data_IF_592527606280
#
_entry.id   IF_592527606280
#
_cell.length_a   1.000
_cell.length_b   1.000
_cell.length_c   1.000
_cell.angle_alpha   90.00
_cell.angle_beta   90.00
_cell.angle_gamma   90.00
#
_symmetry.space_group_name_H-M   'P 1'
#
loop_
_entity.id
_entity.type
_entity.pdbx_description
1 polymer ?
#
# COMPACT_ATOMS: atom_id res chain seq x y z
N UNK A 1 -1.07 -12.84 -11.20
CA UNK A 1 -1.75 -11.40 -10.88
C UNK A 1 -2.84 -11.46 -11.69
N UNK A 2 -3.38 -11.75 -12.06
CA UNK A 2 -5.00 -12.03 -13.19
C UNK A 2 -5.39 -10.97 -12.73
N UNK A 3 -5.93 -10.98 -12.21
CA UNK A 3 -7.31 -9.84 -11.63
C UNK A 3 -7.18 -8.37 -12.43
N UNK A 4 -8.47 -8.07 -12.16
CA UNK A 4 -8.72 -6.43 -12.91
C UNK A 4 -7.66 -5.93 -11.92
N UNK A 5 -7.09 -4.81 -12.21
CA UNK A 5 -6.25 -3.53 -11.15
C UNK A 5 -8.15 -2.77 -10.84
N UNK A 6 -8.56 -2.25 -11.62
CA UNK A 6 -9.99 -1.48 -11.29
C UNK A 6 -10.60 -1.60 -9.96
N UNK A 7 -10.65 -2.65 -9.59
CA UNK A 7 -10.96 -3.78 -8.54
C UNK A 7 -9.94 -4.03 -7.23
N UNK A 8 -8.89 -4.42 -7.80
CA UNK A 8 -7.99 -5.20 -6.88
C UNK A 8 -6.55 -4.60 -6.86
N UNK A 9 -6.72 -3.43 -7.10
CA UNK A 9 -5.18 -3.08 -7.35
C UNK A 9 -4.62 -2.86 -5.52
N UNK A 10 -5.62 -2.08 -4.92
CA UNK A 10 -5.20 -1.76 -3.27
C UNK A 10 -4.65 -3.55 -2.71
N UNK A 11 -5.85 -3.99 -3.07
CA UNK A 11 -5.40 -5.74 -2.14
C UNK A 11 -4.20 -6.72 -2.75
N UNK A 12 -3.47 -5.84 -4.77
CA UNK A 12 -2.67 -6.71 -5.11
C UNK A 12 -1.88 -6.17 -4.63
N UNK A 13 -1.18 -4.60 -3.93
CA UNK A 13 -0.07 -3.95 -3.85
C UNK A 13 0.01 -5.09 -2.05
N UNK A 14 -1.17 -4.65 -1.09
CA UNK A 14 -1.33 -5.00 0.16
C UNK A 14 -0.60 -6.75 0.01
N UNK A 15 -0.98 -7.34 -1.20
CA UNK A 15 -0.48 -8.87 -1.46
C UNK A 15 1.18 -8.98 -1.28
N UNK A 16 1.63 -8.11 -2.49
CA UNK A 16 2.98 -7.36 -3.13
C UNK A 16 3.86 -7.28 -1.30
N UNK A 17 3.39 -6.35 -0.69
CA UNK A 17 4.03 -6.34 0.55
C UNK A 17 3.71 -7.13 1.72
N UNK A 18 3.11 -7.74 1.45
CA UNK A 18 3.03 -9.16 2.60
C UNK A 18 4.12 -9.98 2.48
N UNK A 19 3.98 -10.86 0.94
CA UNK A 19 4.54 -11.25 0.81
C UNK A 19 6.25 -10.86 0.44
N UNK A 20 6.67 -9.97 -0.09
CA UNK A 20 7.98 -9.45 -0.03
C UNK A 20 8.57 -9.29 1.06
N UNK A 21 7.65 -8.75 1.86
CA UNK A 21 8.33 -7.80 2.79
C UNK A 21 7.98 -9.34 4.24
N UNK A 22 7.30 -10.22 4.13
CA UNK A 22 6.55 -10.88 5.04
C UNK A 22 6.29 -10.17 6.32
N UNK A 23 5.27 -8.99 5.56
CA UNK A 23 4.55 -8.21 6.29
C UNK A 23 3.43 -9.05 7.33
N UNK A 24 3.17 -8.25 8.60
CA UNK A 24 2.32 -9.04 9.27
C UNK A 24 0.69 -8.06 9.03
N UNK A 25 -0.46 -8.42 9.23
CA UNK A 25 -1.45 -7.57 8.79
C UNK A 25 -1.67 -5.79 9.73
N UNK A 26 -0.74 -5.96 10.92
CA UNK A 26 -0.30 -4.44 11.27
C UNK A 26 0.64 -3.78 11.15
N UNK A 27 1.54 -4.42 10.67
CA UNK A 27 2.75 -3.53 9.66
C UNK A 27 2.67 -3.34 8.59
N UNK A 28 1.28 -3.95 7.66
CA UNK A 28 0.62 -3.62 6.05
C UNK A 28 -0.19 -2.01 6.62
N UNK A 29 -1.16 -2.20 7.73
CA UNK A 29 -1.62 -1.23 7.92
C UNK A 29 -1.01 0.29 8.41
N UNK A 30 0.09 0.00 9.18
CA UNK A 30 0.63 0.96 9.69
C UNK A 30 1.60 1.34 8.61
N UNK A 31 2.18 0.82 7.60
CA UNK A 31 2.79 1.41 6.65
C UNK A 31 2.62 2.73 6.27
N UNK A 32 3.61 3.68 5.79
CA UNK A 32 3.28 5.50 5.18
C UNK A 32 3.87 5.36 4.05
N UNK A 33 3.44 6.10 3.63
CA UNK A 33 4.18 6.66 1.62
C UNK A 33 6.02 7.12 2.11
N UNK A 34 6.38 7.70 3.51
CA UNK A 34 7.79 8.08 3.58
C UNK A 34 8.78 6.56 3.87
N UNK A 35 7.91 5.69 4.27
CA UNK A 35 8.34 4.09 4.53
C UNK A 35 9.24 3.61 3.16
N UNK A 36 8.47 4.23 1.90
CA UNK A 36 8.75 3.94 0.72
C UNK A 36 10.02 4.63 0.12
N UNK A 37 10.97 4.32 -0.05
CA UNK A 37 12.02 5.19 -0.93
C UNK A 37 12.24 4.57 -2.28
N UNK A 38 11.52 5.50 -3.05
CA UNK A 38 11.78 5.47 -4.43
C UNK A 38 13.48 5.22 -5.13
N UNK A 39 13.91 4.22 -5.98
CA UNK A 39 15.10 4.25 -6.33
C UNK A 39 15.09 4.27 -7.94
N UNK A 40 14.09 4.91 -8.52
CA UNK A 40 14.30 4.70 -10.00
C UNK A 40 13.69 3.42 -10.75
N UNK A 41 13.11 1.77 -9.80
CA UNK A 41 12.97 1.32 -10.72
C UNK A 41 12.86 -0.29 -9.67
N UNK A 42 12.97 0.31 -8.14
CA UNK A 42 12.64 -0.46 -7.35
C UNK A 42 11.88 0.61 -6.27
N UNK A 43 11.17 0.29 -5.01
CA UNK A 43 11.26 0.12 -4.12
C UNK A 43 12.24 -0.50 -2.75
N UNK A 44 12.58 0.53 -2.41
CA UNK A 44 13.50 0.49 -1.27
C UNK A 44 12.46 0.30 0.20
N UNK A 45 11.54 -0.77 0.84
CA UNK A 45 10.44 -0.32 1.99
C UNK A 45 11.24 -0.82 3.38
N UNK A 46 11.10 0.38 3.92
CA UNK A 46 11.57 0.50 5.55
C UNK A 46 10.38 -0.04 6.24
N UNK A 47 10.34 -1.21 7.27
CA UNK A 47 9.31 -1.46 8.11
C UNK A 47 9.56 -0.96 9.68
N UNK A 48 8.94 0.71 10.24
CA UNK A 48 9.48 0.73 11.56
C UNK A 48 9.33 -0.82 12.21
N UNK A 49 9.90 -0.45 13.22
CA UNK A 49 10.23 -1.31 14.35
C UNK A 49 8.64 -1.72 14.78
N UNK A 50 8.68 -3.39 14.98
CA UNK A 50 7.35 -4.02 15.10
C UNK A 50 8.35 -4.39 16.89
N UNK A 51 6.79 -4.87 17.41
CA UNK A 51 7.35 -5.79 19.45
C UNK A 51 8.82 -5.97 19.70
N UNK A 52 9.58 -6.45 18.46
CA UNK A 52 10.90 -6.64 18.49
C UNK A 52 12.07 -5.81 19.21
N UNK A 53 11.77 -4.44 18.46
CA UNK A 53 12.63 -3.63 18.09
C UNK A 53 13.85 -3.36 17.26
N UNK A 54 13.17 -4.51 16.08
CA UNK A 54 13.78 -4.71 14.74
C UNK A 54 13.76 -3.80 13.68
N UNK A 55 14.10 -2.83 13.19
CA UNK A 55 14.07 -2.26 11.77
C UNK A 55 14.53 -3.21 10.32
N UNK A 56 13.62 -3.68 9.98
CA UNK A 56 13.94 -4.44 8.75
C UNK A 56 13.17 -3.74 6.97
N UNK A 57 14.34 -4.49 6.21
CA UNK A 57 13.99 -3.13 5.09
C UNK A 57 13.86 -4.49 3.99
N UNK A 58 13.19 -4.51 2.91
CA UNK A 58 12.75 -5.21 1.97
C UNK A 58 13.24 -4.28 0.38
N UNK A 59 13.48 -4.83 -0.54
CA UNK A 59 12.84 -4.51 -1.96
C UNK A 59 12.07 -4.63 -2.91
N UNK A 60 11.26 -3.98 -3.45
CA UNK A 60 9.94 -4.49 -4.24
C UNK A 60 10.41 -3.90 -6.36
N UNK A 61 10.98 -4.98 -6.88
CA UNK A 61 11.81 -4.46 -7.89
C UNK A 61 10.58 -5.05 -9.18
N UNK A 62 10.97 -4.47 -10.27
CA UNK A 62 10.67 -4.90 -11.49
C UNK A 62 9.39 -5.10 -11.72
N UNK A 63 7.96 -6.09 -11.86
CA UNK A 63 6.78 -6.24 -12.60
C UNK A 63 6.01 -5.69 -11.54
N UNK A 64 6.80 -6.07 -9.81
CA UNK A 64 6.12 -5.63 -8.99
C UNK A 64 6.15 -3.97 -8.83
N UNK A 65 7.39 -3.37 -8.75
CA UNK A 65 7.50 -1.65 -8.38
C UNK A 65 6.63 -1.18 -9.54
N UNK A 66 6.20 -1.72 -11.05
CA UNK A 66 4.77 -1.03 -11.95
C UNK A 66 4.29 -0.71 -10.77
N UNK A 67 3.16 -1.92 -10.72
CA UNK A 67 2.45 -2.42 -10.07
C UNK A 67 2.02 -1.15 -8.81
N UNK A 68 2.68 -1.29 -7.64
CA UNK A 68 3.24 -0.37 -6.41
C UNK A 68 2.98 1.01 -6.75
N UNK A 69 4.05 1.62 -8.05
CA UNK A 69 3.93 3.11 -8.45
C UNK A 69 2.53 2.92 -9.38
N UNK A 70 2.01 2.56 -10.26
CA UNK A 70 0.86 2.58 -10.64
C UNK A 70 -0.66 2.56 -9.42
N UNK A 71 -0.45 2.02 -8.36
CA UNK A 71 -1.28 2.42 -7.01
C UNK A 71 -0.63 3.60 -6.51
N UNK A 72 0.25 4.33 -6.17
CA UNK A 72 0.83 5.63 -5.65
C UNK A 72 0.45 6.60 -6.63
N UNK A 73 0.70 6.64 -8.06
CA UNK A 73 0.00 7.63 -8.69
C UNK A 73 -1.65 7.60 -8.77
N UNK A 74 -2.20 6.81 -8.41
CA UNK A 74 -3.71 6.69 -8.38
C UNK A 74 -3.80 7.67 -7.03
N UNK A 75 -3.23 7.79 -5.83
CA UNK A 75 -3.82 8.02 -4.60
C UNK A 75 -4.38 10.00 -4.96
N UNK A 76 -5.33 10.12 -5.04
CA UNK A 76 -6.43 11.10 -4.58
C UNK A 76 -5.50 12.59 -4.10
N UNK A 77 -5.21 13.16 -4.33
CA UNK A 77 -5.12 14.87 -4.35
C UNK A 77 -5.82 15.30 -3.30
N UNK A 78 -5.52 15.13 -1.64
CA UNK A 78 -6.43 15.80 -0.79
C UNK A 78 -6.34 14.54 0.42
N UNK A 79 -5.87 13.59 -0.21
CA UNK A 79 -6.16 12.64 1.53
C UNK A 79 -4.89 13.13 2.60
N UNK A 80 -5.64 13.19 3.66
CA UNK A 80 -4.58 14.24 4.75
C UNK A 80 -3.84 13.00 5.31
N UNK A 81 -4.32 12.13 5.21
CA UNK A 81 -3.54 10.12 5.76
C UNK A 81 -2.21 10.20 5.02
N UNK A 82 -1.21 9.77 6.20
CA UNK A 82 -0.40 9.33 5.45
C UNK A 82 0.24 7.99 4.98
N UNK A 83 -1.05 6.79 5.47
CA UNK A 83 -1.23 5.67 5.39
C UNK A 83 -0.76 4.96 4.30
N UNK A 84 0.32 3.91 3.48
CA UNK A 84 0.41 4.15 2.37
C UNK A 84 -0.75 3.07 1.80
N UNK A 85 -1.15 2.08 2.52
CA UNK A 85 -2.74 1.47 1.91
C UNK A 85 -3.95 1.83 2.59
N UNK A 86 -4.58 2.71 1.93
CA UNK A 86 -6.29 3.09 1.52
C UNK A 86 -7.31 2.25 1.43
N UNK A 87 -8.10 2.41 2.24
CA UNK A 87 -9.48 2.14 1.84
C UNK A 87 -10.25 3.04 0.45
N UNK A 88 -10.28 2.46 -0.20
CA UNK A 88 -11.19 2.71 -1.36
C UNK A 88 -12.68 2.15 -1.27
N UNK A 89 -13.63 3.36 -0.80
CA UNK A 89 -14.96 2.34 -1.00
C UNK A 89 -15.01 2.68 -2.21
N UNK A 90 -16.23 1.97 -3.21
CA UNK A 90 -17.09 2.53 -4.19
C UNK A 90 -17.94 3.32 -3.99
N UNK A 91 -18.05 4.55 -4.44
CA UNK A 91 -19.53 4.78 -4.14
C UNK A 91 -20.64 4.03 -4.06
N UNK A 92 -21.02 4.40 -2.86
CA UNK A 92 -22.38 3.69 -2.60
C UNK A 92 -23.43 4.43 -2.67
N UNK A 93 -24.14 4.45 -3.38
CA UNK A 93 -25.83 5.20 -2.90
C UNK A 93 -25.90 5.13 -1.75
N UNK A 94 -25.77 6.41 -1.09
CA UNK A 94 -25.71 6.49 0.41
C UNK A 94 -27.27 6.54 0.62
N UNK A 95 -27.82 5.57 1.88
CA UNK A 95 -29.42 5.58 1.77
C UNK A 95 -29.66 6.59 2.30
N UNK A 96 -30.21 7.70 1.96
CA UNK A 96 -30.82 8.79 2.31
C UNK A 96 -31.49 8.23 3.96
N UNK A 97 -30.93 9.03 4.62
CA UNK A 97 -31.25 9.36 6.20
C UNK A 97 -30.42 8.69 7.07
N UNK A 98 -29.71 9.34 7.59
CA UNK A 98 -29.79 9.99 9.13
C UNK A 98 -28.83 11.20 9.75
N UNK A 99 -30.05 12.11 9.57
CA UNK A 99 -29.59 13.80 9.93
C UNK A 99 -29.15 13.79 11.54
#
# INVERSE_FOLDING_TARGET
MQAPDEQYLATKVALIMGIMGSCRAQELHNMQIEDLKDLNEAFLVTIPNTKTKIVRRFTVSDNFYTICKKYLHLRPAGVSSQAFLLNYQKEGVLPKGLA
#
